data_IF_732668998426
#
_entry.id   IF_732668998426
#
_cell.length_a   1.000
_cell.length_b   1.000
_cell.length_c   1.000
_cell.angle_alpha   90.00
_cell.angle_beta   90.00
_cell.angle_gamma   90.00
#
_symmetry.space_group_name_H-M   'P 1'
#
loop_
_entity.id
_entity.type
_entity.pdbx_description
1 polymer ?
#
# COMPACT_ATOMS: atom_id res chain seq x y z
N UNK A 1 -2.11 -18.04 0.58
CA UNK A 1 -2.30 -16.56 1.44
C UNK A 1 -1.53 -15.09 1.74
N UNK A 2 -0.27 -15.36 1.96
CA UNK A 2 0.48 -14.53 1.59
C UNK A 2 0.87 -14.01 0.17
N UNK A 3 1.64 -15.17 -0.13
CA UNK A 3 1.93 -14.71 -1.78
C UNK A 3 0.72 -14.23 -2.55
N UNK A 4 -0.49 -14.70 -2.68
CA UNK A 4 -1.51 -14.39 -3.29
C UNK A 4 -1.67 -12.36 -2.60
N UNK A 5 -1.72 -12.48 -1.50
CA UNK A 5 -1.90 -11.20 -0.70
C UNK A 5 -0.52 -10.05 -1.23
N UNK A 6 0.43 -10.84 -1.67
CA UNK A 6 1.38 -9.76 -1.92
C UNK A 6 1.49 -8.81 -3.26
N UNK A 7 0.73 -10.13 -3.88
CA UNK A 7 1.10 -9.84 -5.67
C UNK A 7 -0.13 -8.92 -5.79
N UNK A 8 -1.34 -9.20 -5.17
CA UNK A 8 -2.83 -8.46 -4.92
C UNK A 8 -2.30 -6.87 -4.45
N UNK A 9 -1.42 -6.65 -3.23
CA UNK A 9 -1.39 -5.20 -2.74
C UNK A 9 0.07 -4.66 -3.63
N UNK A 10 0.68 -5.35 -4.62
CA UNK A 10 1.36 -4.49 -5.56
C UNK A 10 0.50 -3.70 -6.78
N UNK A 11 -0.83 -4.12 -7.18
CA UNK A 11 -1.83 -3.83 -7.76
C UNK A 11 -2.76 -2.80 -7.19
N UNK A 12 -3.02 -3.19 -6.04
CA UNK A 12 -3.95 -2.30 -5.42
C UNK A 12 -3.18 -2.24 -3.80
N UNK A 13 -3.94 -0.97 -3.39
CA UNK A 13 -3.31 -0.49 -2.08
C UNK A 13 -3.33 -1.95 -0.90
N UNK A 14 -1.98 -1.48 -0.40
CA UNK A 14 -2.22 -2.00 0.69
C UNK A 14 -3.25 -2.53 1.76
N UNK A 15 -4.18 -1.40 2.04
CA UNK A 15 -5.25 -1.10 2.80
C UNK A 15 -6.75 -1.59 2.05
N UNK A 16 -6.59 -1.49 1.05
CA UNK A 16 -7.77 -2.24 -0.07
C UNK A 16 -7.43 -3.34 -0.30
N UNK A 17 -6.07 -3.79 -0.85
CA UNK A 17 -5.72 -5.57 -0.32
C UNK A 17 -6.55 -6.30 0.93
N UNK A 18 -6.03 -5.84 1.83
CA UNK A 18 -6.22 -5.92 3.12
C UNK A 18 -7.41 -6.08 3.55
N UNK A 19 -8.22 -4.72 3.12
CA UNK A 19 -9.76 -5.16 3.69
C UNK A 19 -10.60 -6.01 3.01
N UNK A 20 -10.10 -6.29 1.45
CA UNK A 20 -10.97 -7.05 0.88
C UNK A 20 -10.91 -8.53 1.37
N UNK A 21 -9.63 -9.18 1.45
CA UNK A 21 -9.08 -10.24 1.51
C UNK A 21 -9.00 -10.68 3.20
N UNK A 22 -9.19 -9.81 3.74
CA UNK A 22 -9.66 -10.33 5.39
C UNK A 22 -11.05 -11.02 6.20
N UNK A 23 -12.09 -10.75 5.45
CA UNK A 23 -13.52 -11.19 5.60
C UNK A 23 -13.09 -13.01 5.18
N UNK A 24 -12.38 -13.23 3.56
CA UNK A 24 -11.89 -14.44 3.33
C UNK A 24 -11.36 -15.26 3.82
N UNK A 25 -10.33 -14.42 4.36
CA UNK A 25 -8.91 -15.10 5.42
C UNK A 25 -9.68 -15.78 6.81
N UNK A 26 -10.62 -14.88 7.26
CA UNK A 26 -11.31 -15.39 8.13
C UNK A 26 -12.43 -16.33 8.41
N UNK A 27 -13.32 -16.42 7.13
CA UNK A 27 -13.61 -17.55 6.77
C UNK A 27 -13.34 -18.88 6.50
N UNK A 28 -11.71 -18.71 5.66
CA UNK A 28 -10.43 -20.49 5.78
C UNK A 28 -10.28 -20.38 7.31
N UNK A 29 -10.14 -19.11 7.90
CA UNK A 29 -9.87 -19.71 9.63
C UNK A 29 -10.77 -20.15 10.30
N UNK A 30 -12.09 -20.14 9.97
CA UNK A 30 -13.09 -20.59 10.91
C UNK A 30 -13.35 -22.35 10.39
N UNK A 31 -13.22 -22.38 8.40
CA UNK A 31 -13.54 -23.69 8.41
C UNK A 31 -12.23 -24.62 8.30
N UNK A 32 -10.85 -24.17 8.43
CA UNK A 32 -10.10 -24.78 9.31
C UNK A 32 -9.37 -25.16 10.11
N UNK A 33 -10.03 -24.59 10.97
CA UNK A 33 -10.01 -24.24 12.52
C UNK A 33 -8.46 -23.55 12.85
N UNK A 34 -8.05 -23.24 12.64
CA UNK A 34 -6.79 -22.32 12.81
C UNK A 34 -7.35 -20.65 12.69
N UNK A 35 -6.50 -20.17 14.83
CA UNK A 35 -6.98 -19.06 15.14
C UNK A 35 -6.89 -18.31 13.68
N UNK A 36 -7.65 -17.23 14.04
CA UNK A 36 -7.55 -15.83 13.33
C UNK A 36 -6.32 -14.98 12.62
N UNK A 37 -5.70 -15.18 14.39
CA UNK A 37 -4.86 -14.33 14.69
C UNK A 37 -3.35 -14.69 13.59
N UNK A 38 -3.80 -16.06 13.49
CA UNK A 38 -2.54 -16.92 12.70
C UNK A 38 -1.90 -16.61 11.21
N UNK A 39 -3.77 -16.33 10.75
CA UNK A 39 -3.58 -15.58 8.98
C UNK A 39 -3.67 -14.71 8.86
N UNK A 40 -4.49 -13.48 9.81
CA UNK A 40 -4.28 -12.20 9.72
C UNK A 40 -3.42 -11.38 10.04
N UNK A 41 -2.37 -11.77 10.56
CA UNK A 41 -0.92 -11.11 10.67
C UNK A 41 -0.22 -11.39 9.81
N UNK A 42 0.27 -12.55 9.43
CA UNK A 42 0.58 -12.52 7.69
C UNK A 42 -0.14 -11.83 6.56
N UNK A 43 -1.42 -12.05 6.45
CA UNK A 43 -2.07 -11.07 5.56
C UNK A 43 -1.32 -9.77 5.84
N UNK A 44 -1.14 -9.01 6.53
CA UNK A 44 -1.66 -7.44 7.03
C UNK A 44 0.41 -7.30 6.62
N UNK A 45 1.19 -8.19 6.68
CA UNK A 45 2.67 -8.24 6.49
C UNK A 45 2.69 -8.37 5.37
N UNK A 46 1.87 -9.38 4.47
CA UNK A 46 2.01 -9.43 2.83
C UNK A 46 1.59 -8.31 2.35
N UNK A 47 0.74 -7.79 2.40
CA UNK A 47 0.12 -6.19 2.13
C UNK A 47 0.58 -5.28 1.77
N UNK A 48 1.50 -5.18 3.07
CA UNK A 48 2.89 -4.01 3.43
C UNK A 48 3.87 -4.27 2.63
N UNK A 49 4.63 -5.61 2.43
CA UNK A 49 5.65 -6.20 1.76
C UNK A 49 4.79 -5.90 0.10
N UNK A 50 4.24 -6.49 -0.22
CA UNK A 50 4.18 -6.88 -1.27
C UNK A 50 3.48 -4.94 -1.89
N UNK A 51 3.20 -4.24 -0.91
CA UNK A 51 2.90 -2.59 -2.08
C UNK A 51 4.27 -2.33 -2.13
N UNK A 52 6.02 -2.91 -2.34
CA UNK A 52 6.98 -2.14 -2.92
C UNK A 52 7.20 -3.15 -4.04
N UNK A 53 6.29 -3.93 -4.87
CA UNK A 53 6.26 -4.04 -5.78
C UNK A 53 5.68 -3.46 -7.14
N UNK A 54 5.53 -2.33 -6.72
CA UNK A 54 5.05 -1.61 -7.89
C UNK A 54 4.75 0.23 -7.46
N UNK A 55 4.99 0.97 -8.42
CA UNK A 55 4.62 2.39 -7.95
C UNK A 55 3.30 2.93 -7.39
N UNK A 56 2.15 1.87 -8.02
CA UNK A 56 1.04 2.69 -7.29
C UNK A 56 0.51 1.38 -5.94
N UNK A 57 1.45 0.60 -5.37
CA UNK A 57 1.13 -0.61 -4.49
C UNK A 57 1.30 0.46 -3.20
N UNK A 58 1.94 1.68 -2.72
CA UNK A 58 2.07 2.27 -1.78
C UNK A 58 2.00 3.84 -1.96
N UNK A 59 1.05 4.86 -1.23
CA UNK A 59 0.97 6.18 -1.70
C UNK A 59 2.93 6.90 -1.46
N UNK A 60 3.39 6.69 -0.56
CA UNK A 60 5.16 6.70 -0.34
C UNK A 60 5.76 6.35 -1.57
N UNK A 61 5.53 5.47 -2.43
CA UNK A 61 6.20 4.94 -3.52
C UNK A 61 5.85 6.50 -4.63
N UNK A 62 5.04 6.65 -4.76
CA UNK A 62 4.62 7.83 -5.75
C UNK A 62 4.98 9.02 -5.60
N UNK A 63 5.62 9.05 -4.20
CA UNK A 63 5.98 10.61 -3.71
C UNK A 63 7.58 10.62 -3.74
N UNK A 64 8.28 8.96 -3.79
CA UNK A 64 9.90 8.93 -4.23
C UNK A 64 9.87 9.04 -6.04
N UNK A 65 8.83 8.78 -6.77
CA UNK A 65 8.54 8.85 -8.04
C UNK A 65 8.82 10.16 -8.53
N UNK A 66 7.90 10.97 -8.10
CA UNK A 66 7.47 12.55 -8.45
C UNK A 66 9.20 13.13 -7.96
N UNK A 67 9.82 12.75 -6.79
CA UNK A 67 10.99 13.29 -6.93
C UNK A 67 12.25 13.38 -7.58
N UNK A 68 12.43 11.95 -8.31
CA UNK A 68 13.35 11.54 -9.14
C UNK A 68 13.00 11.69 -10.59
N UNK A 69 11.43 12.08 -10.65
CA UNK A 69 10.97 12.62 -12.07
C UNK A 69 11.39 14.27 -11.96
N UNK A 70 11.18 14.91 -10.99
CA UNK A 70 11.60 16.13 -10.53
C UNK A 70 13.17 16.51 -10.91
N UNK A 71 14.38 15.58 -10.66
CA UNK A 71 15.70 15.58 -10.96
C UNK A 71 16.19 14.63 -12.23
N UNK A 72 14.60 14.83 -13.35
CA UNK A 72 15.15 14.55 -14.30
C UNK A 72 15.51 13.07 -14.53
N UNK A 73 15.01 11.60 -13.79
CA UNK A 73 15.53 10.48 -13.95
C UNK A 73 14.05 9.87 -14.62
N UNK A 74 14.40 9.32 -15.30
CA UNK A 74 13.29 8.24 -15.73
C UNK A 74 12.66 7.23 -15.07
N UNK A 75 11.67 7.07 -14.67
CA UNK A 75 10.83 6.31 -13.55
C UNK A 75 10.30 5.31 -14.66
N UNK A 76 10.46 3.73 -13.46
CA UNK A 76 9.64 2.79 -14.55
C UNK A 76 8.38 1.99 -13.67
N UNK A 77 7.11 1.47 -14.17
CA UNK A 77 5.83 1.21 -13.24
C UNK A 77 6.91 -0.51 -11.82
N UNK A 78 7.59 -0.90 -12.26
CA UNK A 78 8.11 -1.81 -11.39
C UNK A 78 9.64 -1.54 -11.08
N UNK A 79 10.21 -0.06 -10.82
CA UNK A 79 11.41 -0.05 -10.58
C UNK A 79 11.54 -0.27 -9.07
N UNK A 80 10.37 -0.33 -8.00
CA UNK A 80 10.87 -0.96 -7.01
C UNK A 80 10.95 -2.40 -6.57
N UNK A 81 10.01 -3.03 -7.69
CA UNK A 81 10.13 -4.24 -7.63
C UNK A 81 11.68 -5.29 -7.35
N UNK A 82 12.61 -4.85 -8.01
CA UNK A 82 14.23 -5.61 -8.05
C UNK A 82 14.27 -5.54 -6.05
N UNK A 83 13.91 -4.75 -5.27
CA UNK A 83 13.79 -4.19 -3.83
C UNK A 83 12.65 -5.30 -3.19
N UNK A 84 11.49 -5.27 -3.91
CA UNK A 84 10.24 -5.12 -3.17
C UNK A 84 9.90 -6.73 -3.40
N UNK A 85 10.23 -7.54 -3.91
CA UNK A 85 10.04 -9.31 -4.63
C UNK A 85 11.00 -9.96 -3.32
N UNK A 86 12.60 -9.64 -3.42
CA UNK A 86 13.28 -9.98 -2.49
C UNK A 86 12.85 -10.26 -1.09
N UNK A 87 11.94 -8.52 -0.39
CA UNK A 87 11.47 -8.39 0.55
C UNK A 87 10.54 -9.02 0.81
N UNK A 88 9.59 -9.10 0.30
CA UNK A 88 7.91 -10.49 -0.04
C UNK A 88 8.94 -11.52 0.48
N UNK A 89 9.79 -12.13 -0.44
CA UNK A 89 10.16 -13.84 -0.05
C UNK A 89 11.04 -13.84 0.94
N UNK A 90 11.14 -12.85 1.52
CA UNK A 90 11.95 -12.92 3.40
C UNK A 90 10.81 -13.04 4.13
N UNK A 91 9.96 -11.87 4.19
CA UNK A 91 8.85 -12.28 4.89
C UNK A 91 7.58 -13.38 4.80
N UNK A 92 7.93 -13.84 3.54
CA UNK A 92 7.17 -15.36 3.71
C UNK A 92 7.73 -16.52 4.68
N UNK A 93 9.14 -16.38 4.10
CA UNK A 93 10.45 -17.61 4.66
C UNK A 93 10.15 -17.32 6.46
N UNK A 94 10.19 -15.86 6.85
CA UNK A 94 10.33 -15.35 8.12
C UNK A 94 9.21 -15.97 9.03
N UNK A 95 7.74 -15.41 8.42
CA UNK A 95 6.31 -16.27 8.41
C UNK A 95 6.39 -17.97 8.92
N UNK A 96 6.55 -18.66 7.58
CA UNK A 96 6.90 -20.19 7.43
C UNK A 96 7.43 -20.66 8.82
N UNK A 97 9.00 -19.94 9.20
CA UNK A 97 10.03 -20.66 10.09
C UNK A 97 10.02 -20.13 11.62
N UNK A 98 9.77 -18.58 11.67
CA UNK A 98 9.29 -17.95 12.93
C UNK A 98 8.15 -17.86 13.49
N UNK A 99 7.47 -16.52 12.58
CA UNK A 99 6.25 -16.25 12.66
C UNK A 99 4.80 -16.97 12.99
N UNK A 100 5.00 -17.91 12.34
CA UNK A 100 3.46 -18.72 12.64
C UNK A 100 3.92 -19.10 14.46
N UNK A 101 4.99 -19.66 14.59
CA UNK A 101 5.47 -19.97 15.83
C UNK A 101 5.12 -18.79 17.03
N UNK A 102 5.56 -17.68 16.37
CA UNK A 102 5.40 -16.81 17.69
C UNK A 102 4.11 -16.40 18.14
N UNK A 103 3.26 -16.33 17.04
CA UNK A 103 1.82 -15.75 17.07
C UNK A 103 0.79 -16.98 17.99
N UNK A 104 0.77 -16.10 19.01
CA UNK A 104 -0.51 -16.80 20.22
C UNK A 104 -1.45 -17.06 19.37
N UNK A 105 -2.14 -18.79 19.53
CA UNK A 105 -3.07 -19.91 19.43
C UNK A 105 -4.06 -19.32 19.84
N UNK A 106 -4.55 -18.37 20.28
CA UNK A 106 -6.08 -18.07 20.74
C UNK A 106 -7.06 -17.78 19.82
N UNK A 107 -8.08 -18.77 20.23
CA UNK A 107 -9.16 -18.47 19.45
C UNK A 107 -9.99 -17.63 19.87
N UNK A 108 -9.30 -16.13 19.43
CA UNK A 108 -10.43 -15.52 20.17
C UNK A 108 -11.88 -15.37 19.28
N UNK A 109 -12.96 -16.13 19.85
CA UNK A 109 -14.28 -15.92 19.55
C UNK A 109 -14.75 -14.45 20.21
N UNK A 110 -14.56 -13.91 18.54
CA UNK A 110 -15.10 -12.68 18.84
C UNK A 110 -16.47 -12.64 18.45
N UNK A 111 -17.13 -12.43 19.06
CA UNK A 111 -19.06 -12.35 18.97
C UNK A 111 -19.14 -10.84 17.93
N UNK A 112 -17.91 -10.04 17.58
CA UNK A 112 -18.11 -8.61 17.23
C UNK A 112 -17.04 -8.63 16.06
N UNK A 113 -17.19 -10.17 14.80
CA UNK A 113 -16.64 -9.82 13.53
C UNK A 113 -17.41 -8.85 12.98
N UNK A 114 -16.64 -7.86 12.19
CA UNK A 114 -18.25 -6.97 11.63
C UNK A 114 -18.33 -7.77 10.68
N UNK A 115 -19.86 -8.05 10.55
CA UNK A 115 -20.54 -8.32 10.11
C UNK A 115 -20.74 -8.27 8.44
N UNK A 116 -19.69 -7.44 7.79
CA UNK A 116 -19.91 -7.03 6.41
C UNK A 116 -19.00 -7.62 5.69
N UNK A 117 -19.30 -9.01 5.55
CA UNK A 117 -19.37 -9.51 4.33
C UNK A 117 -20.13 -8.97 3.68
N UNK A 118 -20.13 -8.04 2.80
CA UNK A 118 -21.16 -7.75 1.54
C UNK A 118 -21.03 -8.78 0.60
N UNK A 119 -22.49 -9.73 0.84
CA UNK A 119 -22.94 -10.63 0.11
C UNK A 119 -22.59 -10.45 -1.52
N UNK A 120 -21.59 -10.92 -1.93
CA UNK A 120 -20.99 -10.20 -3.55
C UNK A 120 -21.80 -11.75 -4.15
N UNK A 121 -22.54 -12.42 -3.71
CA UNK A 121 -23.50 -13.66 -4.11
C UNK A 121 -24.00 -13.25 -5.29
N UNK A 122 -24.71 -12.08 -5.29
CA UNK A 122 -25.92 -10.88 -5.86
C UNK A 122 -25.55 -10.40 -6.89
N UNK A 123 -23.90 -10.03 -6.80
CA UNK A 123 -23.38 -9.26 -8.13
C UNK A 123 -23.53 -10.14 -9.81
N UNK A 124 -24.22 -9.69 -10.63
CA UNK A 124 -24.47 -10.52 -12.19
C UNK A 124 -23.18 -10.55 -12.24
N UNK A 125 -22.42 -11.94 -12.95
CA UNK A 125 -21.11 -12.10 -13.58
C UNK A 125 -20.66 -11.01 -14.55
N UNK A 126 -21.29 -10.65 -15.04
CA UNK A 126 -21.18 -9.62 -16.47
C UNK A 126 -20.37 -8.44 -15.86
N UNK A 127 -20.85 -8.04 -14.67
CA UNK A 127 -20.38 -7.09 -13.86
C UNK A 127 -18.77 -7.26 -13.13
N UNK A 128 -18.31 -8.42 -12.82
CA UNK A 128 -17.54 -8.88 -11.92
C UNK A 128 -16.49 -9.10 -13.04
N UNK A 129 -16.77 -9.88 -14.43
CA UNK A 129 -16.04 -9.65 -15.46
C UNK A 129 -15.32 -8.37 -15.78
N UNK A 130 -16.65 -7.47 -16.27
CA UNK A 130 -16.07 -6.32 -16.83
C UNK A 130 -15.03 -5.57 -15.71
N UNK A 131 -15.14 -5.88 -14.26
CA UNK A 131 -14.53 -5.39 -13.15
C UNK A 131 -13.16 -5.49 -13.66
N UNK A 132 -13.05 -6.72 -13.77
CA UNK A 132 -11.68 -7.74 -13.71
C UNK A 132 -10.89 -7.42 -14.98
N UNK A 133 -11.81 -7.31 -16.51
CA UNK A 133 -11.26 -6.58 -17.47
C UNK A 133 -10.92 -5.27 -17.68
N UNK A 134 -11.37 -4.50 -16.89
CA UNK A 134 -11.00 -3.13 -17.01
C UNK A 134 -9.82 -3.09 -16.04
N UNK A 135 -9.42 -3.69 -14.88
CA UNK A 135 -8.52 -3.46 -13.79
C UNK A 135 -7.27 -3.80 -14.83
N UNK A 136 -7.49 -5.01 -15.35
CA UNK A 136 -6.31 -5.77 -16.01
C UNK A 136 -6.07 -4.91 -17.12
N UNK A 137 -6.85 -4.03 -18.27
CA UNK A 137 -6.77 -3.12 -19.33
C UNK A 137 -6.19 -1.92 -18.25
N UNK A 138 -6.08 -1.65 -17.17
CA UNK A 138 -5.95 -0.13 -16.62
C UNK A 138 -4.18 -0.47 -15.98
N UNK A 139 -4.03 -1.59 -15.50
CA UNK A 139 -2.54 -2.28 -15.38
C UNK A 139 -1.53 -2.15 -16.44
N UNK A 140 -1.94 -2.81 -17.27
CA UNK A 140 -1.52 -2.78 -18.77
C UNK A 140 -1.60 -1.41 -19.54
N UNK A 141 -2.04 -0.34 -18.99
CA UNK A 141 -2.06 0.95 -19.77
C UNK A 141 -0.64 1.60 -19.09
N UNK A 142 -0.65 1.17 -17.31
CA UNK A 142 0.10 1.52 -16.50
C UNK A 142 1.74 1.03 -16.60
N UNK A 143 1.90 -0.34 -17.11
CA UNK A 143 2.78 -0.82 -17.11
C UNK A 143 3.47 -0.18 -19.02
N UNK A 144 2.92 -0.47 -19.92
CA UNK A 144 3.31 0.37 -21.43
C UNK A 144 2.72 1.78 -21.47
N UNK A 145 2.72 2.46 -20.20
CA UNK A 145 3.11 4.24 -20.23
C UNK A 145 4.16 4.51 -21.27
N UNK A 146 5.49 3.69 -21.11
CA UNK A 146 6.47 5.17 -22.11
C UNK A 146 6.19 4.17 -23.53
N UNK A 147 5.16 3.35 -23.84
CA UNK A 147 5.08 2.85 -25.21
C UNK A 147 3.36 3.86 -25.59
N UNK A 148 3.16 3.99 -24.73
CA UNK A 148 1.38 4.42 -24.77
C UNK A 148 1.15 5.91 -24.87
N UNK A 149 1.93 6.61 -24.41
CA UNK A 149 2.33 7.91 -23.76
C UNK A 149 1.22 8.44 -22.86
N UNK A 150 0.37 7.80 -21.83
CA UNK A 150 -0.57 8.23 -21.03
C UNK A 150 0.02 7.74 -19.75
N UNK A 151 -0.09 8.70 -19.35
CA UNK A 151 0.42 9.07 -17.77
C UNK A 151 -0.50 8.22 -16.86
N UNK A 152 0.20 7.58 -15.75
CA UNK A 152 -0.30 6.35 -15.03
C UNK A 152 -1.52 7.17 -14.39
N UNK A 153 -1.90 8.40 -14.10
CA UNK A 153 -3.04 8.89 -13.15
C UNK A 153 -4.09 8.91 -14.08
N UNK A 154 -3.99 9.28 -15.73
CA UNK A 154 -4.73 9.48 -16.67
C UNK A 154 -5.59 7.80 -16.89
N UNK A 155 -4.72 6.90 -17.21
CA UNK A 155 -4.89 5.78 -16.96
C UNK A 155 -6.02 5.36 -16.14
N UNK A 156 -5.49 5.38 -14.64
CA UNK A 156 -6.37 5.38 -13.32
C UNK A 156 -7.54 5.73 -13.60
N UNK A 157 -7.62 7.25 -13.74
CA UNK A 157 -9.02 8.06 -14.40
C UNK A 157 -9.75 7.15 -15.17
N UNK A 158 -9.45 7.07 -16.19
CA UNK A 158 -10.23 6.56 -17.56
C UNK A 158 -10.78 5.15 -16.94
N UNK A 159 -9.70 4.06 -16.30
CA UNK A 159 -10.52 2.94 -15.83
C UNK A 159 -11.47 2.78 -14.87
N UNK A 160 -11.85 4.21 -14.27
CA UNK A 160 -13.26 4.72 -12.97
C UNK A 160 -14.06 4.89 -13.51
N UNK A 161 -13.87 6.10 -14.87
CA UNK A 161 -15.06 6.62 -15.63
C UNK A 161 -15.76 5.64 -16.41
N UNK A 162 -14.65 4.64 -17.08
CA UNK A 162 -15.12 3.56 -18.18
C UNK A 162 -16.04 2.46 -17.00
N UNK A 163 -15.62 2.39 -15.89
CA UNK A 163 -16.69 1.52 -14.94
C UNK A 163 -18.30 2.17 -14.48
N UNK A 164 -18.30 3.11 -14.13
CA UNK A 164 -19.07 3.85 -14.20
C UNK A 164 -20.55 4.24 -15.29
N UNK A 165 -19.31 4.46 -16.69
CA UNK A 165 -20.22 4.32 -17.58
C UNK A 165 -20.66 3.26 -18.10
N UNK A 166 -20.22 2.00 -17.96
CA UNK A 166 -20.44 0.38 -18.25
C UNK A 166 -21.71 0.18 -17.44
N UNK A 167 -22.05 1.20 -15.91
CA UNK A 167 -22.85 0.74 -14.84
C UNK A 167 -22.36 -0.44 -13.76
N UNK A 168 -20.97 -0.77 -14.19
CA UNK A 168 -20.81 -1.89 -13.38
C UNK A 168 -21.27 -1.35 -11.90
N UNK A 169 -20.66 -0.04 -11.50
CA UNK A 169 -20.76 0.99 -10.12
C UNK A 169 -21.54 2.12 -10.18
N UNK A 170 -22.14 2.24 -9.60
CA UNK A 170 -22.80 3.66 -9.34
C UNK A 170 -22.00 4.73 -9.15
N UNK A 171 -22.51 6.22 -9.89
CA UNK A 171 -21.68 7.60 -9.80
C UNK A 171 -21.26 7.32 -8.03
N UNK A 172 -22.46 7.11 -7.24
CA UNK A 172 -22.61 7.47 -6.10
C UNK A 172 -21.32 7.00 -5.12
N UNK A 173 -21.61 5.42 -5.85
CA UNK A 173 -20.94 4.42 -5.02
C UNK A 173 -19.31 4.74 -5.48
N UNK A 174 -18.89 5.40 -6.42
CA UNK A 174 -17.90 5.98 -7.30
C UNK A 174 -17.08 6.90 -6.17
N UNK A 175 -18.22 8.01 -5.72
CA UNK A 175 -17.37 8.91 -5.53
C UNK A 175 -17.20 8.47 -3.50
N UNK A 176 -17.98 8.37 -3.09
CA UNK A 176 -18.22 7.30 -1.60
C UNK A 176 -16.95 6.24 -1.89
N UNK A 177 -16.11 5.47 -2.79
CA UNK A 177 -14.93 5.04 -2.69
C UNK A 177 -13.44 6.05 -2.60
N UNK A 178 -14.13 7.28 -3.14
CA UNK A 178 -12.80 7.72 -2.99
C UNK A 178 -12.67 8.59 -1.18
N UNK A 179 -11.20 7.95 -0.94
CA UNK A 179 -11.19 8.48 0.64
C UNK A 179 -10.29 9.74 0.63
N UNK A 180 -10.97 10.87 0.87
CA UNK A 180 -10.60 12.06 1.28
C UNK A 180 -9.74 12.51 1.79
N UNK A 181 -9.74 11.60 3.10
CA UNK A 181 -8.90 11.72 4.24
C UNK A 181 -7.50 11.36 3.65
N UNK A 182 -7.01 10.44 2.83
CA UNK A 182 -5.85 9.83 2.34
C UNK A 182 -5.23 11.02 1.28
N UNK A 183 -6.37 11.22 0.21
CA UNK A 183 -6.05 12.61 -0.81
C UNK A 183 -5.53 13.88 0.16
N UNK A 184 -6.24 14.42 1.17
CA UNK A 184 -6.21 15.48 1.84
C UNK A 184 -4.70 15.22 2.75
N UNK A 185 -4.37 14.22 3.32
CA UNK A 185 -3.22 13.92 4.00
C UNK A 185 -2.33 13.90 2.90
N UNK A 186 -2.50 13.59 1.95
CA UNK A 186 -1.07 13.05 0.79
C UNK A 186 -1.01 14.58 0.58
N UNK A 187 -2.01 15.33 0.28
CA UNK A 187 -1.98 16.81 -0.30
C UNK A 187 -0.72 17.80 0.59
N UNK A 188 -1.98 17.71 2.33
CA UNK A 188 -1.14 18.34 3.46
C UNK A 188 0.37 17.82 3.74
N UNK A 189 0.88 16.63 3.34
CA UNK A 189 2.36 16.04 3.26
C UNK A 189 2.85 16.80 2.37
N UNK A 190 2.81 17.03 0.94
CA UNK A 190 3.33 17.79 0.04
C UNK A 190 3.64 19.04 0.41
N UNK A 191 2.28 19.79 0.98
CA UNK A 191 2.43 21.19 1.23
C UNK A 191 3.52 21.19 2.04
N UNK A 192 3.35 20.32 3.09
CA UNK A 192 4.29 20.41 4.35
C UNK A 192 6.17 20.28 3.87
N UNK A 193 6.18 19.56 2.92
CA UNK A 193 7.42 19.28 2.24
C UNK A 193 7.90 20.59 1.47
N UNK A 194 7.05 21.26 0.96
CA UNK A 194 7.61 22.18 0.15
C UNK A 194 7.70 23.41 0.86
N UNK A 195 6.91 23.39 2.11
CA UNK A 195 7.54 24.31 2.96
C UNK A 195 8.57 24.25 4.21
N UNK A 196 9.12 23.41 4.18
CA UNK A 196 10.73 22.35 5.10
C UNK A 196 11.62 22.95 3.27
N UNK A 197 10.73 22.64 2.53
CA UNK A 197 12.08 23.16 1.15
C UNK A 197 12.10 24.67 1.21
N UNK A 198 11.27 25.39 0.50
CA UNK A 198 11.12 26.81 0.90
C UNK A 198 11.69 27.76 2.11
N UNK A 199 11.51 27.16 3.32
CA UNK A 199 11.85 27.87 4.31
C UNK A 199 13.06 27.60 4.41
N UNK A 200 14.03 26.49 3.73
CA UNK A 200 15.53 26.26 4.21
C UNK A 200 15.53 25.25 5.46
N UNK A 201 14.52 24.41 6.07
CA UNK A 201 13.98 23.64 7.30
C UNK A 201 15.03 22.73 7.18
N UNK A 202 14.18 21.99 6.13
CA UNK A 202 14.83 20.70 5.27
C UNK A 202 16.47 20.72 5.28
N UNK A 203 17.38 22.25 4.47
CA UNK A 203 18.71 22.11 4.94
C UNK A 203 19.44 22.63 5.78
N UNK A 204 18.80 22.75 6.73
CA UNK A 204 19.60 22.53 8.19
C UNK A 204 19.32 21.30 9.01
N UNK A 205 18.53 20.82 8.54
CA UNK A 205 18.45 18.83 9.24
C UNK A 205 19.24 18.74 8.27
N UNK A 206 19.49 18.51 7.09
CA UNK A 206 19.77 17.65 6.28
C UNK A 206 21.83 18.32 6.50
N UNK A 207 22.45 19.28 6.75
CA UNK A 207 23.43 19.73 7.30
C UNK A 207 23.94 19.21 8.79
N UNK A 208 23.37 19.29 9.45
CA UNK A 208 23.49 18.91 11.13
C UNK A 208 23.02 17.19 11.06
N UNK A 209 22.88 16.53 10.05
CA UNK A 209 22.84 15.02 9.71
C UNK A 209 24.41 14.70 9.04
N UNK A 210 24.44 15.41 8.09
CA UNK A 210 25.90 15.44 7.25
C UNK A 210 27.20 15.86 8.49
N UNK A 211 26.97 16.69 8.89
CA UNK A 211 27.84 17.38 10.17
C UNK A 211 28.04 16.49 10.82
N UNK A 212 27.31 15.68 11.58
CA UNK A 212 27.54 14.40 12.47
C UNK A 212 28.32 13.49 12.28
N UNK A 213 28.13 13.33 10.81
CA UNK A 213 28.76 11.98 10.16
C UNK A 213 30.23 12.61 9.03
N UNK A 214 30.89 13.72 9.20
CA UNK A 214 31.92 14.38 9.34
C UNK A 214 32.30 14.85 7.57
N UNK A 215 33.58 15.47 6.86
CA UNK A 215 33.48 16.14 5.38
C UNK A 215 33.11 15.12 4.73
N UNK A 216 33.00 14.07 4.68
CA UNK A 216 33.09 13.08 2.91
C UNK A 216 32.33 11.58 3.80
N UNK A 217 31.23 11.39 3.98
CA UNK A 217 30.54 10.20 4.41
C UNK A 217 30.88 9.38 3.29
N UNK A 218 31.08 8.06 3.08
CA UNK A 218 30.38 7.03 2.30
C UNK A 218 29.20 7.27 1.68
N UNK A 219 28.62 6.75 0.42
CA UNK A 219 27.37 6.94 0.05
C UNK A 219 26.46 5.72 1.47
N UNK A 220 26.97 4.56 1.68
CA UNK A 220 26.58 3.27 2.19
C UNK A 220 25.95 4.03 3.60
N UNK A 221 26.69 4.37 4.41
CA UNK A 221 26.79 5.49 5.34
C UNK A 221 25.96 6.21 5.11
N UNK A 222 25.37 7.16 4.53
CA UNK A 222 24.60 8.32 4.47
C UNK A 222 23.42 7.49 4.00
N UNK A 223 23.09 6.76 3.27
CA UNK A 223 22.32 5.72 3.16
C UNK A 223 21.74 4.95 4.45
N UNK A 224 22.26 4.65 5.19
CA UNK A 224 22.23 3.75 6.56
C UNK A 224 21.65 4.73 7.38
N UNK A 225 22.22 5.93 7.76
CA UNK A 225 21.72 7.11 8.40
C UNK A 225 20.26 7.94 7.95
N UNK A 226 20.06 8.01 6.88
CA UNK A 226 18.67 8.09 5.84
C UNK A 226 18.20 7.00 6.45
N UNK A 227 18.04 5.81 5.91
CA UNK A 227 17.35 4.52 6.74
C UNK A 227 16.77 4.70 8.00
N UNK A 228 17.59 5.16 9.09
CA UNK A 228 17.96 4.81 10.53
C UNK A 228 16.56 5.87 10.93
N UNK A 229 17.09 7.18 10.28
CA UNK A 229 16.20 8.33 10.64
C UNK A 229 14.79 8.29 10.49
N UNK A 230 15.10 7.60 9.28
CA UNK A 230 13.37 7.60 8.51
C UNK A 230 12.48 6.53 9.36
N UNK A 231 13.58 4.83 9.60
CA UNK A 231 13.03 4.34 10.82
C UNK A 231 12.11 4.67 12.07
N UNK A 232 12.93 5.66 12.47
CA UNK A 232 12.28 6.50 13.73
C UNK A 232 11.79 6.52 13.75
N UNK A 233 11.75 7.67 12.50
CA UNK A 233 10.28 9.11 12.31
C UNK A 233 9.13 8.13 11.84
N UNK A 234 8.98 7.22 11.37
CA UNK A 234 8.15 6.68 11.07
C UNK A 234 7.15 5.80 12.42
N UNK A 235 7.77 5.80 13.25
CA UNK A 235 7.57 4.90 14.57
C UNK A 235 6.66 6.20 15.48
N UNK A 236 7.39 7.49 15.49
CA UNK A 236 6.49 8.62 16.12
C UNK A 236 5.08 9.42 14.86
N UNK A 237 5.71 9.56 13.89
CA UNK A 237 4.81 10.27 12.49
C UNK A 237 4.15 8.97 12.11
N UNK A 238 2.59 9.26 12.25
CA UNK A 238 1.63 8.17 11.57
C UNK A 238 1.84 8.00 10.23
N UNK A 239 2.81 6.69 10.03
CA UNK A 239 2.46 6.47 8.63
C UNK A 239 1.09 6.66 8.04
N UNK A 240 1.05 7.00 6.70
CA UNK A 240 -0.88 6.58 6.44
C UNK A 240 -1.16 5.16 6.37
N UNK A 241 -0.40 4.04 6.76
CA UNK A 241 -0.74 2.95 7.35
C UNK A 241 -1.27 2.82 8.96
N UNK A 242 -0.66 3.67 10.27
CA UNK A 242 -1.08 3.82 11.46
C UNK A 242 -2.59 4.49 11.48
N UNK A 243 -2.63 5.64 10.56
CA UNK A 243 -3.56 5.72 10.62
C UNK A 243 -4.72 5.16 10.32
N UNK A 244 -5.17 4.17 8.97
CA UNK A 244 -5.66 3.37 8.85
C UNK A 244 -6.01 2.22 10.26
N UNK A 245 -4.96 1.87 10.84
CA UNK A 245 -5.30 1.07 12.09
C UNK A 245 -5.94 1.96 12.98
N UNK A 246 -5.63 2.80 13.51
CA UNK A 246 -6.29 3.57 14.25
C UNK A 246 -7.92 4.03 14.28
N UNK A 247 -8.39 4.41 12.97
CA UNK A 247 -9.51 4.36 12.84
C UNK A 247 -10.22 2.92 12.57
N UNK A 248 -9.73 1.53 12.37
CA UNK A 248 -10.46 0.44 12.47
C UNK A 248 -10.24 0.27 13.53
N UNK A 249 -9.38 0.96 14.19
CA UNK A 249 -9.81 0.37 16.50
C UNK A 249 -10.62 1.28 17.45
N UNK A 250 -10.98 2.42 16.30
CA UNK A 250 -11.81 3.25 16.83
C UNK A 250 -13.51 2.99 15.87
N UNK A 251 -13.41 2.40 14.86
CA UNK A 251 -14.23 2.30 14.65
C UNK A 251 -15.16 0.44 15.68
N UNK A 252 -14.37 0.16 16.15
CA UNK A 252 -14.28 -1.37 16.64
C UNK A 252 -14.29 -0.70 18.30
N UNK A 253 -15.06 0.61 18.53
CA UNK A 253 -15.28 0.65 19.98
C UNK A 253 -16.44 1.16 20.17
#
# INVERSE_FOLDING_TARGET
>A
IMLIVGIMSGFLSNTGTAAVLIPVVCGIADESGYSRSRLLMPLVFAAALGGNLSIIGAPGNLMGVNALEELGLSTSFFMYAPIGIPMLICGIIYFIVIGCRLLPDKKVITEDAPEQTKDFSNVPKWKQAMSLIVLILVILAMIFEDKIGIKIQVSACLGAVILVLAGVISEKEALKSIDLKVVLLFGGSLALASALEKTGAGTLIADKIVGIMGSNPSPIVLLLVIFVVTCVLTNFMSNTCLLYTSDAADEAR
#
